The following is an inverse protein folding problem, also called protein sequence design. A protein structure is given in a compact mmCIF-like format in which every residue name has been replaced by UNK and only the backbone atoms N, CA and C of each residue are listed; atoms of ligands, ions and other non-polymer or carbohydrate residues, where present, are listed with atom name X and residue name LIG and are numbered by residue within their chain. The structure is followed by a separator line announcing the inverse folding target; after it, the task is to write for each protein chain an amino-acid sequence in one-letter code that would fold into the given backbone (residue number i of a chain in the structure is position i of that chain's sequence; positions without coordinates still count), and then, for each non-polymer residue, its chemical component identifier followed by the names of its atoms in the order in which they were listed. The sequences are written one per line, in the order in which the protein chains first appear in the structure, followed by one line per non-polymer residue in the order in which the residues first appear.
data_IF_802423991254
#
_entry.id   IF_802423991254
#
_cell.length_a   1.000
_cell.length_b   1.000
_cell.length_c   1.000
_cell.angle_alpha   90.00
_cell.angle_beta   90.00
_cell.angle_gamma   90.00
#
_symmetry.space_group_name_H-M   'P 1'
#
loop_
_entity.id
_entity.type
_entity.pdbx_description
1 polymer ?
#
# COMPACT_ATOMS: atom_id res chain seq x y z
N UNK A 1 3.62 1.71 -28.40
CA UNK A 1 5.75 1.56 -28.65
C UNK A 1 5.67 0.42 -29.82
N UNK A 2 6.52 1.14 -31.08
CA UNK A 2 6.62 0.69 -32.16
C UNK A 2 8.54 -0.53 -32.12
N UNK A 3 8.97 -1.02 -30.90
CA UNK A 3 10.04 -1.74 -30.67
C UNK A 3 10.17 -2.41 -30.10
N UNK A 4 9.04 -3.03 -29.10
CA UNK A 4 8.61 -3.45 -28.14
C UNK A 4 7.58 -4.39 -28.92
N UNK A 5 8.06 -5.75 -29.80
CA UNK A 5 7.41 -6.23 -29.94
C UNK A 5 6.80 -7.91 -29.10
N UNK A 6 7.47 -8.70 -29.14
CA UNK A 6 7.27 -9.55 -27.39
C UNK A 6 8.87 -9.13 -26.71
N UNK A 7 8.19 -8.02 -26.02
CA UNK A 7 9.59 -7.38 -24.82
C UNK A 7 10.42 -8.84 -23.98
N UNK A 8 9.32 -9.84 -23.79
CA UNK A 8 10.25 -10.72 -22.73
C UNK A 8 11.19 -11.71 -23.19
N UNK A 9 10.91 -12.11 -24.62
CA UNK A 9 11.62 -12.77 -25.70
C UNK A 9 12.79 -11.81 -26.46
N UNK A 10 12.70 -10.65 -26.79
CA UNK A 10 13.76 -9.86 -26.55
C UNK A 10 14.89 -9.75 -25.22
N UNK A 11 14.52 -10.08 -24.43
CA UNK A 11 14.92 -10.02 -23.31
C UNK A 11 15.98 -11.11 -22.81
N UNK A 12 15.21 -12.24 -23.14
CA UNK A 12 15.91 -13.48 -23.45
C UNK A 12 16.80 -13.44 -24.39
N UNK A 13 16.69 -13.44 -25.43
CA UNK A 13 17.53 -13.10 -26.79
C UNK A 13 18.92 -12.18 -26.09
N UNK A 14 18.86 -11.12 -25.58
CA UNK A 14 19.50 -9.97 -24.78
C UNK A 14 20.47 -10.66 -23.96
N UNK A 15 19.60 -11.95 -23.03
CA UNK A 15 20.75 -12.67 -21.91
C UNK A 15 21.02 -13.58 -22.74
N UNK A 16 20.76 -14.57 -23.51
CA UNK A 16 21.37 -15.63 -24.36
C UNK A 16 22.74 -15.05 -25.16
N UNK A 17 22.58 -13.90 -25.66
CA UNK A 17 23.71 -13.28 -25.94
C UNK A 17 25.00 -12.38 -25.54
N UNK A 18 24.76 -12.28 -24.49
CA UNK A 18 25.78 -11.51 -23.44
C UNK A 18 26.32 -13.20 -22.76
N UNK A 19 25.60 -14.36 -22.55
CA UNK A 19 26.34 -15.42 -21.63
C UNK A 19 27.16 -15.71 -22.74
N UNK A 20 26.63 -16.19 -24.10
CA UNK A 20 27.69 -17.38 -24.81
C UNK A 20 28.60 -16.44 -25.01
N UNK A 21 28.77 -15.17 -24.96
CA UNK A 21 30.32 -14.78 -24.81
C UNK A 21 31.03 -14.30 -23.58
N UNK A 22 30.49 -15.10 -22.25
CA UNK A 22 30.70 -14.51 -21.03
C UNK A 22 30.49 -13.72 -20.27
N UNK A 23 29.42 -12.04 -20.69
CA UNK A 23 29.11 -11.33 -19.89
C UNK A 23 28.33 -11.90 -18.96
N UNK A 24 27.40 -13.76 -18.40
CA UNK A 24 26.93 -13.43 -17.25
C UNK A 24 26.86 -12.46 -16.58
N UNK A 25 27.66 -11.99 -15.71
CA UNK A 25 27.45 -10.96 -14.72
C UNK A 25 26.95 -9.40 -14.54
N UNK A 26 26.73 -9.31 -16.11
CA UNK A 26 25.77 -8.00 -16.66
C UNK A 26 24.76 -8.36 -16.44
N UNK A 27 24.19 -7.60 -15.51
CA UNK A 27 22.68 -7.20 -15.23
C UNK A 27 21.92 -6.54 -15.86
N UNK A 28 20.53 -6.59 -16.40
CA UNK A 28 19.54 -6.29 -17.08
C UNK A 28 18.59 -5.58 -16.35
N UNK A 29 18.57 -4.19 -17.05
CA UNK A 29 17.62 -2.94 -16.13
C UNK A 29 17.02 -2.99 -17.55
N UNK A 30 15.20 -3.13 -16.79
CA UNK A 30 14.24 -2.01 -17.82
C UNK A 30 13.10 -0.99 -17.06
N UNK A 31 12.60 -0.39 -18.13
CA UNK A 31 11.95 0.72 -18.17
C UNK A 31 10.89 1.23 -19.02
N UNK A 32 10.23 1.98 -18.46
CA UNK A 32 9.12 2.67 -19.41
C UNK A 32 7.90 2.09 -19.41
N UNK A 33 6.46 2.61 -19.20
CA UNK A 33 5.58 1.88 -19.71
C UNK A 33 4.95 0.41 -18.91
N UNK A 34 5.86 0.98 -17.78
CA UNK A 34 5.46 -0.84 -17.43
C UNK A 34 4.44 -0.56 -15.60
N UNK A 35 3.77 -1.50 -16.70
CA UNK A 35 2.34 -1.71 -15.31
C UNK A 35 2.87 -3.18 -14.26
N UNK A 36 2.03 -3.39 -13.91
CA UNK A 36 2.27 -4.70 -12.50
C UNK A 36 2.22 -5.68 -12.72
N UNK A 37 1.70 -5.82 -14.19
CA UNK A 37 1.64 -7.59 -15.10
C UNK A 37 2.75 -7.58 -15.53
N UNK A 38 3.82 -6.13 -16.27
CA UNK A 38 5.05 -6.71 -16.88
C UNK A 38 5.69 -6.54 -15.88
N UNK A 39 5.58 -6.28 -14.64
CA UNK A 39 6.83 -6.50 -13.39
C UNK A 39 6.76 -7.90 -13.16
N UNK A 40 5.10 -8.83 -13.02
CA UNK A 40 5.36 -9.91 -13.10
C UNK A 40 5.49 -10.68 -13.67
N UNK A 41 5.16 -10.38 -15.12
CA UNK A 41 6.00 -11.25 -16.50
C UNK A 41 7.33 -11.36 -16.57
N UNK A 42 8.32 -10.11 -15.73
CA UNK A 42 9.50 -9.62 -16.32
C UNK A 42 10.51 -10.32 -15.44
N UNK A 43 10.24 -10.16 -14.15
CA UNK A 43 10.88 -10.65 -13.16
C UNK A 43 11.46 -11.78 -12.86
N UNK A 44 11.77 -12.57 -13.46
CA UNK A 44 12.91 -13.65 -13.81
C UNK A 44 14.10 -13.15 -14.82
N UNK A 45 13.69 -12.24 -15.39
CA UNK A 45 14.64 -12.21 -16.99
C UNK A 45 15.60 -10.80 -16.77
N UNK A 46 15.04 -10.01 -15.44
CA UNK A 46 15.76 -8.53 -15.50
C UNK A 46 16.04 -8.31 -13.78
N UNK A 47 17.02 -7.60 -13.32
CA UNK A 47 17.88 -7.46 -12.20
C UNK A 47 16.95 -6.44 -11.76
N UNK A 48 16.40 -5.44 -12.48
CA UNK A 48 15.58 -4.15 -12.37
C UNK A 48 14.46 -3.39 -13.05
N UNK A 49 14.10 -2.67 -12.34
CA UNK A 49 12.79 -1.92 -13.22
C UNK A 49 12.58 -0.64 -12.42
N UNK A 50 12.21 0.53 -13.93
CA UNK A 50 12.31 1.81 -13.85
C UNK A 50 10.72 1.94 -14.05
N UNK A 51 9.98 2.45 -12.80
CA UNK A 51 8.34 2.17 -12.93
C UNK A 51 8.15 3.58 -12.78
N UNK A 52 7.54 4.16 -13.80
CA UNK A 52 7.06 5.62 -13.84
C UNK A 52 5.71 6.38 -13.83
N UNK A 53 5.25 6.13 -15.12
CA UNK A 53 3.87 6.57 -15.43
C UNK A 53 2.55 6.01 -13.94
N UNK A 54 2.71 4.84 -14.02
CA UNK A 54 1.95 3.77 -13.22
C UNK A 54 1.86 4.26 -11.75
N UNK A 55 2.81 4.70 -11.14
CA UNK A 55 2.71 5.03 -9.96
C UNK A 55 2.78 6.49 -9.94
N UNK A 56 3.41 7.42 -10.79
CA UNK A 56 2.98 8.93 -10.92
C UNK A 56 1.85 9.46 -11.13
N UNK A 57 1.06 9.01 -11.52
CA UNK A 57 0.13 9.47 -12.61
C UNK A 57 -0.88 8.05 -12.02
N UNK A 58 -1.04 7.38 -10.44
CA UNK A 58 -2.03 6.17 -10.12
C UNK A 58 -3.02 7.33 -9.75
N UNK A 59 -4.09 6.29 -10.01
CA UNK A 59 -5.62 7.06 -9.68
C UNK A 59 -5.63 7.55 -8.24
N UNK A 60 -6.15 8.81 -8.08
CA UNK A 60 -6.53 9.16 -6.66
C UNK A 60 -7.89 8.60 -6.16
N UNK A 61 -7.40 8.57 -4.87
CA UNK A 61 -8.80 7.87 -4.19
C UNK A 61 -9.59 9.60 -3.69
N UNK A 62 -10.88 9.51 -3.94
CA UNK A 62 -11.90 10.47 -4.07
C UNK A 62 -12.24 9.91 -2.35
N UNK A 63 -11.63 10.77 -1.56
CA UNK A 63 -11.84 11.56 -0.04
C UNK A 63 -12.97 12.30 0.13
N UNK A 64 -13.89 11.86 0.87
CA UNK A 64 -14.64 13.63 1.27
C UNK A 64 -13.90 13.40 2.86
N UNK A 65 -14.76 14.82 2.94
CA UNK A 65 -14.34 15.63 4.50
C UNK A 65 -16.45 16.10 4.84
N UNK A 66 -16.62 15.46 5.93
CA UNK A 66 -17.97 15.20 6.25
C UNK A 66 -18.30 15.25 7.68
N UNK A 67 -18.89 16.12 8.21
CA UNK A 67 -19.57 16.46 9.49
C UNK A 67 -20.39 15.02 10.12
N UNK A 68 -19.50 14.84 11.12
CA UNK A 68 -20.50 12.93 12.19
C UNK A 68 -21.03 13.34 13.41
N UNK A 69 -20.54 14.75 13.68
CA UNK A 69 -21.01 15.20 15.05
C UNK A 69 -21.10 16.45 15.52
N UNK A 70 -21.79 17.44 16.02
CA UNK A 70 -22.39 18.63 16.29
C UNK A 70 -23.15 18.25 17.78
N UNK A 71 -22.26 19.78 18.24
CA UNK A 71 -22.37 19.79 19.83
C UNK A 71 -22.68 18.36 20.53
N UNK A 72 -21.75 17.57 20.35
CA UNK A 72 -21.87 16.14 21.49
C UNK A 72 -22.86 15.01 20.34
N UNK A 73 -23.93 15.56 19.57
CA UNK A 73 -24.91 14.87 19.08
C UNK A 73 -24.33 14.26 17.52
N UNK A 74 -24.72 13.30 17.60
CA UNK A 74 -24.82 12.40 16.48
C UNK A 74 -25.46 12.40 15.19
N UNK A 75 -24.54 13.54 14.53
CA UNK A 75 -25.35 13.60 13.42
C UNK A 75 -24.84 13.87 11.85
N UNK A 76 -24.71 13.35 10.87
CA UNK A 76 -24.44 13.28 9.65
C UNK A 76 -25.35 13.64 8.22
N UNK A 77 -25.17 14.08 7.61
CA UNK A 77 -26.06 13.98 6.20
C UNK A 77 -26.23 12.72 5.89
N UNK A 78 -27.31 12.74 4.84
CA UNK A 78 -27.92 10.90 4.22
C UNK A 78 -26.55 10.50 3.42
N UNK A 79 -26.54 9.10 3.32
CA UNK A 79 -25.09 8.53 2.85
C UNK A 79 -24.00 8.76 3.92
N UNK A 80 -24.01 9.21 5.04
CA UNK A 80 -22.72 9.01 5.55
C UNK A 80 -23.29 8.61 7.69
N UNK A 81 -23.11 7.37 7.81
CA UNK A 81 -22.82 6.64 8.99
C UNK A 81 -22.34 8.14 10.32
N UNK A 82 -22.87 8.40 11.43
CA UNK A 82 -23.15 9.89 12.68
C UNK A 82 -22.06 9.43 13.62
N UNK A 83 -21.46 10.13 13.97
CA UNK A 83 -20.85 9.62 15.55
C UNK A 83 -19.29 9.79 15.40
N UNK A 84 -18.56 9.66 16.37
CA UNK A 84 -17.01 10.05 16.12
C UNK A 84 -16.88 8.44 16.15
N UNK A 85 -15.71 8.13 15.37
CA UNK A 85 -15.46 6.40 15.40
C UNK A 85 -13.73 6.00 15.86
N UNK A 86 -13.74 5.08 15.47
CA UNK A 86 -12.20 5.11 15.38
C UNK A 86 -12.32 3.24 14.34
N UNK A 87 -10.90 2.82 13.67
CA UNK A 87 -10.36 2.10 13.27
C UNK A 87 -10.03 0.92 14.19
N UNK A 88 -10.76 -0.05 14.45
CA UNK A 88 -10.12 -1.06 15.20
C UNK A 88 -9.82 -2.23 14.55
N UNK A 89 -8.58 -2.91 14.62
CA UNK A 89 -7.77 -3.85 14.14
C UNK A 89 -7.51 -4.78 15.11
N UNK A 90 -7.55 -5.83 15.17
CA UNK A 90 -7.41 -7.79 15.68
C UNK A 90 -5.75 -7.95 15.52
N UNK A 91 -4.99 -7.77 16.80
CA UNK A 91 -3.45 -8.00 16.56
C UNK A 91 -3.48 -9.28 16.23
N UNK A 92 -4.45 -10.62 16.57
CA UNK A 92 -4.69 -11.69 16.41
C UNK A 92 -4.87 -12.79 14.78
N UNK A 93 -6.03 -12.02 14.54
CA UNK A 93 -6.37 -12.29 12.96
C UNK A 93 -6.35 -11.38 11.98
N UNK A 94 -6.09 -9.91 12.53
CA UNK A 94 -6.15 -9.06 11.19
C UNK A 94 -7.48 -8.72 11.29
N UNK A 95 -8.10 -8.70 11.28
CA UNK A 95 -9.87 -8.60 11.38
C UNK A 95 -10.04 -7.11 11.65
N UNK A 96 -10.43 -6.25 10.24
CA UNK A 96 -10.25 -4.38 11.13
C UNK A 96 -12.38 -4.34 10.50
N UNK A 97 -12.32 -3.53 11.70
CA UNK A 97 -13.51 -2.93 11.84
C UNK A 97 -14.12 -1.41 12.19
N UNK A 98 -14.60 -0.74 11.83
CA UNK A 98 -15.10 0.45 12.20
C UNK A 98 -16.12 0.59 13.23
N UNK A 99 -15.80 0.96 14.40
CA UNK A 99 -16.74 1.01 15.89
C UNK A 99 -16.62 2.49 16.12
N UNK A 100 -17.77 2.97 17.26
CA UNK A 100 -17.66 4.01 17.32
C UNK A 100 -16.89 3.92 18.87
N UNK A 101 -16.45 5.65 18.84
CA UNK A 101 -15.31 5.80 20.20
C UNK A 101 -15.32 5.55 20.67
N UNK A 102 -14.26 4.98 22.26
CA UNK A 102 -14.43 4.15 23.21
C UNK A 102 -15.28 2.96 23.02
N UNK A 103 -15.74 2.60 22.15
CA UNK A 103 -16.62 1.51 22.05
C UNK A 103 -15.43 -0.41 21.58
N UNK A 104 -14.16 0.17 21.71
CA UNK A 104 -13.70 -1.16 21.08
C UNK A 104 -13.20 -2.03 22.46
N UNK A 105 -13.25 -3.02 21.39
CA UNK A 105 -13.80 -4.39 22.94
C UNK A 105 -13.37 -5.81 21.96
N UNK A 106 -13.55 -7.05 22.54
CA UNK A 106 -12.88 -8.38 21.82
C UNK A 106 -13.18 -8.68 20.20
N UNK A 107 -12.29 -8.96 19.78
CA UNK A 107 -12.37 -9.59 18.05
C UNK A 107 -13.33 -10.93 18.34
N UNK A 108 -14.39 -11.30 17.23
CA UNK A 108 -14.78 -12.92 17.14
C UNK A 108 -13.76 -13.79 17.39
N UNK A 109 -12.70 -13.80 16.95
CA UNK A 109 -11.31 -14.87 16.79
C UNK A 109 -11.25 -14.89 18.33
N UNK A 110 -11.10 -14.63 19.63
CA UNK A 110 -10.66 -14.37 20.57
C UNK A 110 -9.90 -13.33 21.14
N UNK A 111 -9.18 -12.57 20.17
CA UNK A 111 -7.92 -11.88 19.87
C UNK A 111 -8.60 -10.33 20.93
N UNK A 112 -7.85 -9.54 21.07
CA UNK A 112 -7.90 -8.00 21.67
C UNK A 112 -8.34 -7.07 19.96
N UNK A 113 -9.29 -5.68 20.07
CA UNK A 113 -9.23 -5.29 18.75
C UNK A 113 -8.74 -4.02 19.60
N UNK A 114 -7.96 -3.59 19.06
CA UNK A 114 -6.64 -2.10 19.50
C UNK A 114 -7.04 -0.89 18.24
N UNK A 115 -7.76 0.09 18.90
CA UNK A 115 -8.04 1.34 18.13
C UNK A 115 -6.39 1.39 17.01
N UNK A 116 -6.35 2.01 15.75
CA UNK A 116 -6.16 2.31 14.89
C UNK A 116 -5.49 3.92 14.48
N UNK A 117 -6.63 4.69 14.63
CA UNK A 117 -6.79 5.64 15.07
C UNK A 117 -5.87 6.43 16.43
N UNK A 118 -5.37 7.36 16.03
CA UNK A 118 -4.67 7.71 16.75
C UNK A 118 -4.33 9.28 16.53
N UNK A 119 -4.49 10.21 17.58
CA UNK A 119 -4.33 11.56 18.43
C UNK A 119 -2.52 11.92 17.36
N UNK A 120 -2.80 12.82 16.34
CA UNK A 120 -1.19 13.71 15.90
C UNK A 120 -1.19 15.06 16.36
N UNK A 121 -2.61 15.63 16.73
CA UNK A 121 -2.98 17.14 17.14
C UNK A 121 -4.00 16.81 18.16
N UNK A 122 -3.80 17.95 19.53
CA UNK A 122 -4.41 18.40 20.01
C UNK A 122 -4.30 19.55 20.53
N UNK A 123 -5.32 20.19 20.67
CA UNK A 123 -5.53 21.74 20.72
C UNK A 123 -4.75 22.52 20.11
N UNK A 124 -4.47 22.06 18.80
CA UNK A 124 -4.05 22.79 17.91
C UNK A 124 -1.90 22.64 17.91
N UNK A 125 -1.72 21.50 18.93
CA UNK A 125 -0.34 21.11 19.48
C UNK A 125 -0.23 19.77 19.07
N UNK A 126 1.18 19.70 18.09
CA UNK A 126 1.55 18.17 17.81
C UNK A 126 2.26 17.49 19.05
N UNK A 127 1.33 16.74 18.82
CA UNK A 127 1.14 15.38 20.16
C UNK A 127 2.07 14.19 20.12
N UNK A 128 2.20 13.88 18.83
CA UNK A 128 3.12 12.91 18.14
C UNK A 128 4.04 12.98 16.83
N UNK A 129 4.77 12.87 16.77
CA UNK A 129 5.89 13.12 15.85
C UNK A 129 5.43 12.11 14.96
N UNK A 130 5.86 12.44 13.31
CA UNK A 130 5.28 11.46 12.35
C UNK A 130 6.66 10.76 12.60
N UNK A 131 6.38 9.42 11.81
CA UNK A 131 7.30 8.51 11.85
C UNK A 131 8.49 8.97 10.51
N UNK A 132 9.65 8.25 10.58
CA UNK A 132 10.62 8.46 9.72
C UNK A 132 10.09 8.02 8.25
N UNK A 133 10.84 8.39 6.92
CA UNK A 133 10.80 7.88 5.70
C UNK A 133 11.13 6.27 6.06
N UNK A 134 11.87 6.10 6.84
CA UNK A 134 12.63 4.65 6.72
C UNK A 134 11.75 3.66 7.66
N UNK A 135 10.98 4.12 8.72
CA UNK A 135 9.76 3.60 9.84
C UNK A 135 8.51 3.15 8.69
N UNK A 136 8.11 4.38 8.18
CA UNK A 136 7.26 4.10 7.17
C UNK A 136 7.41 3.20 6.07
N UNK A 137 8.47 3.03 5.79
CA UNK A 137 8.73 2.29 4.27
C UNK A 137 9.02 1.04 5.09
N UNK A 138 9.36 0.37 6.09
CA UNK A 138 9.47 -0.83 7.20
C UNK A 138 8.28 -1.36 7.58
N UNK A 139 7.17 -0.48 7.92
CA UNK A 139 5.64 -1.17 8.59
C UNK A 139 4.95 -1.07 6.98
N UNK A 140 5.13 -0.29 6.17
CA UNK A 140 3.99 -0.88 5.07
C UNK A 140 4.65 -2.21 4.49
N UNK A 141 5.92 -2.51 4.13
CA UNK A 141 6.72 -3.77 3.57
C UNK A 141 5.75 -4.57 4.73
N UNK A 142 6.21 -4.89 6.00
CA UNK A 142 5.30 -5.54 6.98
C UNK A 142 3.90 -6.09 7.03
N UNK A 143 3.47 -4.76 6.45
CA UNK A 143 1.38 -4.98 6.50
C UNK A 143 1.40 -5.46 5.17
N UNK A 144 1.84 -5.15 4.27
CA UNK A 144 1.61 -5.65 2.66
C UNK A 144 1.91 -7.19 3.05
N UNK A 145 2.80 -7.78 3.29
CA UNK A 145 2.90 -9.64 3.55
C UNK A 145 2.05 -10.27 4.06
N UNK A 146 0.99 -9.66 4.95
CA UNK A 146 -0.24 -10.13 5.17
C UNK A 146 -1.50 -10.09 3.97
N UNK A 147 -1.47 -9.30 2.82
CA UNK A 147 -2.34 -9.33 1.88
C UNK A 147 -2.32 -10.55 0.66
N UNK A 148 -1.34 -11.68 1.34
CA UNK A 148 -0.57 -12.47 0.44
C UNK A 148 0.39 -12.32 -0.31
N UNK A 149 1.60 -11.49 0.57
CA UNK A 149 2.71 -11.18 -0.10
C UNK A 149 3.36 -11.70 -1.70
N UNK A 150 3.46 -10.31 -2.47
CA UNK A 150 4.25 -10.33 -3.42
C UNK A 150 5.47 -11.40 -3.06
N UNK A 151 5.29 -12.81 -3.55
CA UNK A 151 6.20 -13.70 -4.12
C UNK A 151 6.79 -13.62 -5.41
#
# INVERSE_FOLDING_TARGET
SSRRGNFREILKEVRWELDVRGYGHVKIVVSGGLSEEHVRDLRDLVDGFGVGTSISNAPVFDFSLDIVEVSGRLLAKRGKKSGAKCVALCSSCGERRVVLEGSVGKCPCGGSLESRSVDYLREGKVVRAPESIEELRKRVREEIKRFGGVE
#
